data_IF_598909424485
#
_entry.id   IF_598909424485
#
_cell.length_a   1.000
_cell.length_b   1.000
_cell.length_c   1.000
_cell.angle_alpha   90.00
_cell.angle_beta   90.00
_cell.angle_gamma   90.00
#
_symmetry.space_group_name_H-M   'P 1'
#
loop_
_entity.id
_entity.type
_entity.pdbx_description
1 polymer ?
#
# COMPACT_ATOMS: atom_id res chain seq x y z
N UNK A 1 -19.95 9.01 -17.80
CA UNK A 1 -20.42 8.11 -17.63
C UNK A 1 -19.46 7.29 -16.96
N UNK A 2 -19.82 7.86 -15.53
CA UNK A 2 -18.03 6.90 -14.10
C UNK A 2 -19.12 5.24 -14.92
N UNK A 3 -18.29 4.52 -15.04
CA UNK A 3 -19.03 3.20 -15.42
C UNK A 3 -17.97 2.31 -13.72
N UNK A 4 -18.75 1.85 -13.40
CA UNK A 4 -18.96 0.94 -11.93
C UNK A 4 -17.77 1.26 -11.52
N UNK A 5 -18.21 1.53 -10.13
CA UNK A 5 -17.36 1.59 -9.17
C UNK A 5 -17.08 -0.44 -8.95
N UNK A 6 -15.89 -0.91 -9.20
CA UNK A 6 -15.56 -2.09 -9.31
C UNK A 6 -14.95 -2.11 -8.04
N UNK A 7 -15.61 -2.47 -6.64
CA UNK A 7 -15.50 -2.82 -5.46
C UNK A 7 -14.38 -3.78 -5.27
N UNK A 8 -13.34 -3.95 -5.57
CA UNK A 8 -12.85 -4.72 -5.02
C UNK A 8 -12.00 -4.49 -3.93
N UNK A 9 -12.49 -5.52 -3.28
CA UNK A 9 -12.27 -5.32 -1.97
C UNK A 9 -11.13 -5.64 -1.09
N UNK A 10 -10.00 -6.07 -2.03
CA UNK A 10 -8.36 -5.75 -2.04
C UNK A 10 -8.15 -5.43 -2.94
N UNK A 11 -6.66 -4.86 -2.98
CA UNK A 11 -5.57 -3.85 -3.58
C UNK A 11 -5.18 -5.26 -4.90
N UNK A 12 -5.28 -6.57 -4.47
CA UNK A 12 -4.52 -7.86 -5.23
C UNK A 12 -5.72 -7.78 -6.20
N UNK A 13 -7.05 -7.91 -6.06
CA UNK A 13 -7.78 -7.96 -6.81
C UNK A 13 -7.87 -7.07 -7.82
N UNK A 14 -7.73 -5.75 -7.47
CA UNK A 14 -7.77 -4.55 -8.18
C UNK A 14 -6.29 -4.45 -9.12
N UNK A 15 -5.30 -5.45 -8.50
CA UNK A 15 -3.95 -5.28 -9.26
C UNK A 15 -4.54 -6.53 -10.43
N UNK A 16 -4.92 -8.06 -9.99
CA UNK A 16 -5.40 -8.56 -11.37
C UNK A 16 -6.36 -8.39 -12.24
N UNK A 17 -7.44 -7.25 -12.16
CA UNK A 17 -8.37 -6.71 -13.01
C UNK A 17 -7.57 -5.81 -14.17
N UNK A 18 -6.49 -5.31 -13.53
CA UNK A 18 -5.83 -4.25 -14.27
C UNK A 18 -4.97 -5.12 -15.11
N UNK A 19 -4.33 -6.07 -14.93
CA UNK A 19 -3.74 -7.66 -15.50
C UNK A 19 -4.55 -7.76 -16.47
N UNK A 20 -5.82 -8.22 -16.77
CA UNK A 20 -6.75 -8.72 -17.67
C UNK A 20 -7.17 -7.79 -18.34
N UNK A 21 -6.44 -6.15 -18.65
CA UNK A 21 -6.64 -5.56 -19.15
C UNK A 21 -7.90 -4.52 -18.80
N UNK A 22 -8.35 -4.62 -18.08
CA UNK A 22 -9.42 -3.44 -17.25
C UNK A 22 -9.47 -2.21 -16.39
N UNK A 23 -8.35 -1.38 -17.54
CA UNK A 23 -8.32 0.20 -17.46
C UNK A 23 -6.50 -0.11 -16.52
N UNK A 24 -6.32 1.18 -15.38
CA UNK A 24 -5.42 1.34 -15.18
C UNK A 24 -6.38 1.47 -13.35
N UNK A 25 -5.05 1.25 -12.48
CA UNK A 25 -5.76 1.83 -11.40
C UNK A 25 -4.18 2.85 -10.05
N UNK A 26 -5.20 3.28 -8.97
CA UNK A 26 -3.89 3.59 -8.13
C UNK A 26 -3.44 2.60 -7.32
N UNK A 27 -2.14 2.37 -6.78
CA UNK A 27 -1.76 1.13 -6.35
C UNK A 27 -0.44 2.24 -5.48
N UNK A 28 -1.21 1.73 -4.11
CA UNK A 28 -0.35 2.69 -2.55
C UNK A 28 1.23 1.14 -2.63
N UNK A 29 2.11 2.35 -2.50
CA UNK A 29 3.89 1.80 -2.65
C UNK A 29 3.70 0.25 -2.09
N UNK A 30 3.03 0.05 -0.60
CA UNK A 30 3.24 -1.48 -0.22
C UNK A 30 2.86 -2.18 -0.29
N UNK A 31 1.60 -2.32 -1.63
CA UNK A 31 1.36 -3.06 -2.50
C UNK A 31 2.02 -3.26 -3.90
N UNK A 32 2.85 -2.80 -3.85
CA UNK A 32 3.78 -2.85 -5.44
C UNK A 32 4.85 -3.97 -5.17
N UNK A 33 4.90 -5.13 -5.67
CA UNK A 33 6.04 -6.27 -5.17
C UNK A 33 7.43 -5.52 -5.92
N UNK A 34 8.04 -5.95 -4.50
CA UNK A 34 10.03 -6.16 -4.80
C UNK A 34 10.88 -6.29 -6.08
N UNK A 35 10.07 -7.05 -6.18
CA UNK A 35 10.73 -7.57 -8.15
C UNK A 35 9.51 -7.74 -8.64
N UNK A 36 9.56 -6.74 -9.73
CA UNK A 36 8.79 -7.00 -11.15
C UNK A 36 9.43 -8.08 -12.17
N UNK A 37 8.88 -8.86 -12.71
CA UNK A 37 9.41 -9.26 -13.93
C UNK A 37 8.80 -8.81 -14.65
N UNK A 38 9.47 -9.27 -15.87
CA UNK A 38 9.39 -8.73 -17.22
C UNK A 38 8.13 -9.31 -17.96
N UNK A 39 8.14 -10.44 -17.57
CA UNK A 39 6.48 -11.20 -17.83
C UNK A 39 5.62 -10.66 -17.21
N UNK A 40 5.59 -9.83 -16.18
CA UNK A 40 4.11 -9.23 -15.45
C UNK A 40 3.36 -8.49 -16.42
N UNK A 41 2.56 -8.86 -16.19
CA UNK A 41 1.49 -7.86 -17.48
C UNK A 41 0.85 -6.30 -16.92
N UNK A 42 1.59 -6.04 -15.74
CA UNK A 42 1.32 -4.84 -15.14
C UNK A 42 2.79 -4.13 -15.07
N UNK A 43 2.34 -2.94 -15.32
CA UNK A 43 3.49 -1.91 -15.41
C UNK A 43 3.31 -0.46 -14.52
N UNK A 44 4.08 -0.34 -13.54
CA UNK A 44 3.99 0.57 -11.81
C UNK A 44 4.31 1.67 -12.55
N UNK A 45 4.12 2.58 -12.62
CA UNK A 45 4.34 4.25 -13.09
C UNK A 45 4.43 4.89 -12.01
N UNK A 46 5.17 5.38 -11.32
CA UNK A 46 5.67 6.13 -10.44
C UNK A 46 4.74 7.93 -10.72
N UNK A 47 4.47 8.58 -9.32
CA UNK A 47 3.67 9.90 -9.55
C UNK A 47 5.28 10.69 -9.99
N UNK A 48 4.78 11.77 -10.62
CA UNK A 48 5.54 13.38 -10.83
C UNK A 48 5.43 13.91 -9.78
N UNK A 49 6.36 14.86 -8.66
CA UNK A 49 6.19 15.54 -7.67
C UNK A 49 4.67 16.59 -8.04
N UNK A 50 4.18 17.04 -6.85
CA UNK A 50 3.76 16.58 -5.80
C UNK A 50 3.58 15.16 -5.86
N UNK A 51 4.09 13.95 -5.04
CA UNK A 51 3.49 12.43 -5.09
C UNK A 51 2.04 12.91 -4.18
N UNK A 52 1.28 11.86 -4.31
CA UNK A 52 0.09 11.43 -3.41
C UNK A 52 0.49 10.60 -2.23
N UNK A 53 0.64 11.16 -0.71
CA UNK A 53 0.67 10.45 0.07
C UNK A 53 -0.30 10.11 1.38
N UNK A 54 -0.36 9.08 2.07
CA UNK A 54 -0.82 8.67 3.25
C UNK A 54 0.07 8.44 4.08
N UNK A 55 -0.52 8.81 5.58
CA UNK A 55 -0.17 8.55 7.21
C UNK A 55 -0.45 7.54 7.47
N UNK A 56 0.18 6.38 7.69
CA UNK A 56 0.31 5.33 8.57
C UNK A 56 0.03 5.05 10.00
N UNK A 57 -0.69 4.72 10.94
CA UNK A 57 -0.44 4.67 12.19
C UNK A 57 -0.81 3.33 12.75
N UNK A 58 -0.19 3.44 14.17
CA UNK A 58 -0.62 2.20 14.95
C UNK A 58 -1.81 2.86 15.99
N UNK A 59 -2.22 2.17 16.30
CA UNK A 59 -3.81 2.77 17.56
C UNK A 59 -3.73 1.61 18.32
N UNK A 60 -3.15 1.39 20.04
CA UNK A 60 -3.73 0.70 20.89
C UNK A 60 -4.44 1.66 22.23
N UNK A 61 -5.25 0.77 22.82
CA UNK A 61 -5.85 1.31 24.23
C UNK A 61 -4.96 1.75 24.87
N UNK A 62 -5.27 3.08 24.95
CA UNK A 62 -4.35 4.19 26.35
C UNK A 62 -4.36 3.05 27.55
N UNK A 63 -3.38 2.70 28.54
CA UNK A 63 -3.00 2.49 29.64
C UNK A 63 -3.10 1.01 29.48
N UNK A 64 -2.65 0.29 28.15
CA UNK A 64 -2.58 -1.10 28.07
C UNK A 64 -1.31 -1.83 28.67
N UNK A 65 -1.49 -2.59 29.91
CA UNK A 65 -0.74 -2.98 30.50
C UNK A 65 0.81 -3.76 29.35
N UNK A 66 0.79 -3.62 27.98
CA UNK A 66 2.02 -3.78 26.59
C UNK A 66 1.99 -2.31 26.19
N UNK A 67 1.74 -1.60 26.68
CA UNK A 67 2.31 -0.25 25.95
C UNK A 67 4.44 -0.40 25.38
N UNK A 68 5.22 -1.33 25.98
CA UNK A 68 6.24 -0.84 26.20
C UNK A 68 5.95 -2.35 24.42
N UNK A 69 5.45 -3.39 24.69
CA UNK A 69 5.34 -4.08 23.38
C UNK A 69 5.14 -3.31 21.94
N UNK A 70 3.78 -2.93 22.42
CA UNK A 70 3.51 -1.97 21.30
C UNK A 70 4.83 -1.01 20.75
N UNK A 71 5.40 -0.17 21.90
CA UNK A 71 6.01 0.54 21.23
C UNK A 71 7.51 -0.10 20.44
N UNK A 72 7.72 -1.51 20.71
CA UNK A 72 8.52 -2.37 20.21
C UNK A 72 8.31 -2.82 18.68
N UNK A 73 6.73 -2.77 18.60
CA UNK A 73 6.41 -3.73 17.58
C UNK A 73 6.42 -2.18 16.22
N UNK A 74 6.38 -1.09 16.95
CA UNK A 74 6.14 0.37 16.22
C UNK A 74 7.55 0.66 15.48
N UNK A 75 8.53 0.81 16.40
CA UNK A 75 10.09 0.54 15.78
C UNK A 75 10.25 -0.23 14.96
N UNK A 76 9.92 -1.54 15.11
CA UNK A 76 10.15 -2.88 14.21
C UNK A 76 9.15 -2.73 13.24
N UNK A 77 8.20 -2.20 12.92
CA UNK A 77 7.53 -1.93 11.39
C UNK A 77 8.44 -0.48 11.09
N UNK A 78 8.68 0.46 11.80
CA UNK A 78 9.34 1.55 10.71
C UNK A 78 10.55 1.17 10.23
N UNK A 79 11.70 0.50 11.09
CA UNK A 79 12.43 -0.53 10.56
C UNK A 79 12.95 -0.93 9.65
N UNK A 80 11.39 -1.02 8.74
CA UNK A 80 11.68 -2.00 7.39
C UNK A 80 10.77 -1.21 6.71
N UNK A 81 10.26 0.08 6.74
CA UNK A 81 9.20 0.89 6.08
C UNK A 81 9.70 1.44 4.45
N UNK A 82 9.67 1.16 3.69
CA UNK A 82 10.29 2.33 2.71
C UNK A 82 10.27 3.72 2.89
N UNK A 83 11.24 4.59 2.24
CA UNK A 83 11.84 5.52 2.44
C UNK A 83 11.03 6.67 2.57
N UNK A 84 9.25 6.03 1.49
CA UNK A 84 8.44 7.32 1.03
C UNK A 84 7.24 6.80 2.01
N UNK A 85 7.43 5.90 2.43
CA UNK A 85 6.19 5.30 3.67
C UNK A 85 6.08 6.28 4.93
N UNK A 86 5.09 7.12 5.14
CA UNK A 86 4.91 7.80 6.31
C UNK A 86 4.29 6.87 7.45
N UNK A 87 5.13 6.98 8.45
CA UNK A 87 4.52 6.35 9.67
C UNK A 87 4.41 7.63 11.03
#
# INVERSE_FOLDING_TARGET
KEQGQYHATSLETLRHMVGEGMGMTLMPELAVPAKTRKTDEIRYIEFTDPKPNRRIGMLYRKNSYREEAFNNIAELIKSVLPVNVFF
#
